data_IF_165760538713
#
_entry.id   IF_165760538713
#
_cell.length_a   1.000
_cell.length_b   1.000
_cell.length_c   1.000
_cell.angle_alpha   90.00
_cell.angle_beta   90.00
_cell.angle_gamma   90.00
#
_symmetry.space_group_name_H-M   'P 1'
#
loop_
_entity.id
_entity.type
_entity.pdbx_description
1 polymer ?
#
# COMPACT_ATOMS: atom_id res chain seq x y z
N UNK A 1 -13.60 -21.03 -9.30
CA UNK A 1 -12.80 -19.56 -8.29
C UNK A 1 -11.55 -20.33 -8.12
N UNK A 2 -10.85 -19.66 -8.84
CA UNK A 2 -9.10 -19.74 -8.42
C UNK A 2 -8.70 -19.68 -6.97
N UNK A 3 -8.02 -20.37 -6.43
CA UNK A 3 -7.59 -20.48 -5.11
C UNK A 3 -6.58 -19.31 -5.20
N UNK A 4 -6.48 -18.39 -4.21
CA UNK A 4 -5.28 -17.28 -3.81
C UNK A 4 -4.96 -17.50 -2.52
N UNK A 5 -3.86 -17.82 -1.98
CA UNK A 5 -3.26 -17.56 -1.05
C UNK A 5 -3.59 -16.12 -0.19
N UNK A 6 -3.49 -16.27 0.50
CA UNK A 6 -3.58 -14.88 1.39
C UNK A 6 -2.38 -13.76 1.10
N UNK A 7 -1.51 -14.35 1.17
CA UNK A 7 -0.27 -13.23 0.61
C UNK A 7 -0.01 -12.89 -0.90
N UNK A 8 -0.86 -13.49 -1.47
CA UNK A 8 -1.42 -13.02 -3.11
C UNK A 8 -2.04 -12.43 -3.06
N UNK A 9 -3.42 -12.05 -2.21
CA UNK A 9 -4.95 -11.18 -2.50
C UNK A 9 -3.47 -10.20 -1.49
N UNK A 10 -3.24 -10.32 -0.88
CA UNK A 10 -1.95 -8.83 -0.04
C UNK A 10 -1.57 -8.13 -0.82
N UNK A 11 -0.73 -9.33 -1.63
CA UNK A 11 0.14 -8.24 -3.06
C UNK A 11 -0.89 -8.06 -3.95
N UNK A 12 -1.69 -8.40 -4.71
CA UNK A 12 -2.48 -7.87 -5.47
C UNK A 12 -3.14 -6.75 -4.65
N UNK A 13 -3.79 -6.62 -3.66
CA UNK A 13 -4.28 -5.87 -2.94
C UNK A 13 -3.46 -4.49 -3.23
N UNK A 14 -2.17 -4.73 -2.29
CA UNK A 14 -1.36 -3.09 -2.05
C UNK A 14 -1.06 -2.53 -3.50
N UNK A 15 -0.11 -3.52 -4.48
CA UNK A 15 -0.06 -2.78 -5.88
C UNK A 15 -1.17 -2.09 -6.51
N UNK A 16 -2.28 -2.85 -6.51
CA UNK A 16 -3.74 -2.21 -7.21
C UNK A 16 -3.72 -0.93 -6.40
N UNK A 17 -3.58 -0.79 -4.62
CA UNK A 17 -3.80 0.98 -4.34
C UNK A 17 -2.54 1.85 -4.52
N UNK A 18 -1.52 1.55 -4.58
CA UNK A 18 -0.65 2.48 -4.87
C UNK A 18 -0.51 2.42 -6.19
N UNK A 19 -0.59 2.18 -7.36
CA UNK A 19 -0.85 2.33 -8.66
C UNK A 19 -1.84 3.05 -9.14
N UNK A 20 -2.98 3.31 -8.26
CA UNK A 20 -4.05 4.05 -8.50
C UNK A 20 -3.62 5.33 -7.85
N UNK A 21 -2.61 5.52 -7.49
CA UNK A 21 -2.41 7.05 -6.63
C UNK A 21 -0.65 7.10 -7.80
N UNK A 22 0.12 6.52 -7.71
CA UNK A 22 1.21 6.49 -8.73
C UNK A 22 0.77 6.21 -9.68
N UNK A 23 0.70 7.34 -10.33
CA UNK A 23 0.30 7.11 -11.77
C UNK A 23 -0.93 8.26 -12.21
N UNK A 24 -1.21 9.09 -10.76
CA UNK A 24 -2.31 9.79 -11.03
C UNK A 24 -2.64 11.02 -12.61
N UNK A 25 -1.36 10.79 -13.02
CA UNK A 25 -0.99 12.06 -14.67
C UNK A 25 -0.66 10.63 -15.48
N UNK A 26 -0.34 11.35 -16.21
CA UNK A 26 0.18 10.77 -17.71
C UNK A 26 1.41 9.55 -17.89
N UNK A 27 1.91 9.83 -16.47
CA UNK A 27 3.74 9.26 -16.62
C UNK A 27 3.69 9.05 -14.81
N UNK A 28 4.47 8.21 -14.98
CA UNK A 28 5.36 8.10 -13.37
C UNK A 28 6.48 8.67 -13.45
N UNK A 29 6.69 9.24 -12.58
CA UNK A 29 8.19 9.96 -12.25
C UNK A 29 9.15 9.29 -11.98
N UNK A 30 10.26 9.46 -11.85
CA UNK A 30 11.61 8.17 -12.00
C UNK A 30 11.24 7.22 -10.52
N UNK A 31 10.76 8.69 -9.94
CA UNK A 31 10.96 8.47 -7.95
C UNK A 31 10.29 7.58 -7.56
N UNK A 32 8.89 7.81 -7.87
CA UNK A 32 7.64 6.53 -8.00
C UNK A 32 8.20 5.38 -8.91
N UNK A 33 8.40 5.11 -9.83
CA UNK A 33 8.92 4.18 -10.67
C UNK A 33 9.98 3.28 -9.88
N UNK A 34 10.94 4.11 -8.96
CA UNK A 34 11.76 3.31 -8.21
C UNK A 34 11.58 2.64 -7.16
N UNK A 35 10.86 3.56 -6.61
CA UNK A 35 9.70 3.08 -5.33
C UNK A 35 8.78 1.78 -6.17
N UNK A 36 8.16 1.45 -6.73
CA UNK A 36 7.28 0.65 -7.06
C UNK A 36 8.24 -0.56 -7.30
N UNK A 37 9.59 -0.26 -7.99
CA UNK A 37 10.71 -1.64 -8.34
C UNK A 37 11.08 -1.75 -6.91
N UNK A 38 11.28 -1.28 -6.31
CA UNK A 38 12.12 -1.30 -5.12
C UNK A 38 10.90 -2.17 -4.09
N UNK A 39 9.48 -1.84 -3.61
CA UNK A 39 8.54 -2.46 -3.07
C UNK A 39 7.49 -3.78 -3.22
N UNK A 40 7.76 -3.55 -5.15
CA UNK A 40 6.93 -4.78 -5.72
C UNK A 40 8.00 -5.36 -7.10
N UNK A 41 9.13 -6.08 -6.25
CA UNK A 41 9.90 -6.41 -7.72
C UNK A 41 9.16 -7.24 -8.62
N UNK A 42 9.80 -7.35 -9.65
CA UNK A 42 9.19 -8.18 -10.80
C UNK A 42 9.13 -9.57 -10.72
N UNK A 43 10.19 -10.11 -9.88
CA UNK A 43 10.10 -11.39 -9.35
C UNK A 43 9.00 -11.81 -8.83
N UNK A 44 8.52 -11.43 -7.53
CA UNK A 44 7.10 -11.47 -6.76
C UNK A 44 6.41 -11.82 -7.76
N UNK A 45 6.02 -10.97 -8.76
CA UNK A 45 4.41 -11.12 -9.75
C UNK A 45 4.74 -12.22 -10.19
N UNK A 46 5.98 -12.08 -11.19
CA UNK A 46 6.31 -13.37 -11.47
C UNK A 46 5.85 -14.82 -11.22
N UNK A 47 6.56 -14.65 -9.76
CA UNK A 47 6.42 -16.13 -8.91
C UNK A 47 4.51 -16.01 -8.88
N UNK A 48 3.90 -15.10 -8.50
CA UNK A 48 2.63 -14.70 -8.23
C UNK A 48 1.67 -15.69 -9.67
N UNK A 49 2.52 -15.88 -10.74
CA UNK A 49 1.61 -15.20 -12.38
C UNK A 49 0.76 -14.45 -12.47
N UNK A 50 1.00 -13.03 -11.61
CA UNK A 50 0.53 -12.11 -12.64
C UNK A 50 0.99 -11.30 -13.14
N UNK A 51 2.35 -11.43 -13.97
CA UNK A 51 2.85 -11.00 -14.78
C UNK A 51 3.25 -11.98 -16.08
N UNK A 52 2.91 -11.87 -17.07
CA UNK A 52 2.70 -12.98 -18.21
C UNK A 52 4.32 -12.50 -18.96
N UNK A 53 4.71 -13.59 -19.57
CA UNK A 53 5.88 -13.92 -20.11
C UNK A 53 5.69 -12.66 -21.64
N UNK A 54 5.19 -11.95 -22.08
CA UNK A 54 5.14 -10.90 -22.76
C UNK A 54 4.83 -9.39 -21.67
N UNK A 55 4.77 -9.56 -20.50
CA UNK A 55 4.91 -7.94 -19.41
C UNK A 55 3.89 -7.71 -19.40
N UNK A 56 3.12 -8.38 -19.79
CA UNK A 56 1.28 -7.65 -19.35
C UNK A 56 0.44 -8.61 -18.04
N UNK A 57 -0.02 -7.62 -17.71
CA UNK A 57 -0.86 -8.58 -16.35
C UNK A 57 -1.82 -9.66 -17.08
N UNK A 58 -2.01 -10.25 -15.84
CA UNK A 58 -2.93 -11.54 -16.66
C UNK A 58 -4.32 -11.75 -16.06
N UNK A 59 -5.11 -12.60 -16.56
CA UNK A 59 -5.95 -12.68 -15.65
C UNK A 59 -6.35 -12.93 -14.16
N UNK A 60 -5.39 -13.75 -14.01
CA UNK A 60 -5.04 -14.49 -12.65
C UNK A 60 -4.91 -12.66 -11.82
N UNK A 61 -3.68 -12.13 -12.04
CA UNK A 61 -4.07 -10.92 -11.48
C UNK A 61 -5.60 -10.05 -11.05
N UNK A 62 -6.03 -10.01 -12.06
CA UNK A 62 -7.45 -9.09 -11.84
C UNK A 62 -8.20 -10.13 -11.35
N UNK A 63 -8.41 -11.07 -11.45
CA UNK A 63 -9.25 -12.26 -10.18
C UNK A 63 -8.63 -11.74 -8.69
N UNK A 64 -7.42 -11.74 -8.68
CA UNK A 64 -6.66 -11.35 -7.45
C UNK A 64 -7.09 -10.18 -6.71
N UNK A 65 -7.09 -9.36 -7.95
CA UNK A 65 -7.53 -7.73 -7.40
C UNK A 65 -8.29 -7.67 -7.16
N UNK A 66 -9.71 -8.52 -7.60
CA UNK A 66 -11.56 -8.37 -7.32
C UNK A 66 -11.48 -9.03 -5.87
N UNK A 67 -10.63 -9.96 -6.03
CA UNK A 67 -10.91 -11.69 -4.83
C UNK A 67 -10.09 -10.45 -3.67
N UNK A 68 -9.10 -10.25 -4.01
CA UNK A 68 -8.27 -9.15 -2.25
C UNK A 68 -9.43 -8.18 -1.94
N UNK A 69 -10.59 -7.38 -2.72
CA UNK A 69 -11.13 -6.65 -2.25
C UNK A 69 -12.33 -6.99 -1.59
N UNK A 70 -12.53 -8.03 -1.88
CA UNK A 70 -14.12 -8.73 -1.21
C UNK A 70 -13.18 -10.15 0.18
N UNK A 71 -11.97 -10.10 0.30
CA UNK A 71 -11.28 -11.36 1.04
C UNK A 71 -10.64 -10.10 2.50
N UNK A 72 -10.10 -9.89 1.70
CA UNK A 72 -8.72 -9.03 2.91
C UNK A 72 -10.24 -8.11 4.14
N UNK A 73 -11.25 -7.48 3.80
CA UNK A 73 -11.41 -6.74 4.74
C UNK A 73 -12.67 -7.57 5.89
N UNK A 74 -12.47 -8.83 5.40
CA UNK A 74 -13.08 -9.83 6.80
C UNK A 74 -12.24 -10.90 7.79
N UNK A 75 -10.45 -10.19 7.28
CA UNK A 75 -9.38 -10.80 8.05
C UNK A 75 -9.71 -9.98 9.58
N UNK A 76 -9.06 -10.69 10.55
CA UNK A 76 -9.26 -9.72 11.72
C UNK A 76 -8.34 -8.34 11.58
N UNK A 77 -9.18 -7.73 12.47
CA UNK A 77 -8.48 -5.79 12.31
C UNK A 77 -6.88 -6.38 12.45
N UNK A 78 -6.26 -6.85 13.62
CA UNK A 78 -5.15 -6.79 13.34
C UNK A 78 -3.68 -7.36 12.15
N UNK A 79 -4.21 -8.18 11.42
CA UNK A 79 -3.98 -8.60 10.32
C UNK A 79 -3.95 -7.58 9.21
N UNK A 80 -5.34 -6.89 8.97
CA UNK A 80 -5.89 -5.44 8.40
C UNK A 80 -4.95 -4.34 8.44
N UNK A 81 -4.40 -4.36 9.82
CA UNK A 81 -3.37 -3.56 10.28
C UNK A 81 -1.89 -3.80 9.68
N UNK A 82 -1.94 -4.66 9.71
CA UNK A 82 -0.32 -5.53 9.49
C UNK A 82 -0.01 -4.98 7.55
N UNK A 83 -1.42 -5.41 6.91
CA UNK A 83 -1.51 -5.12 5.48
C UNK A 83 -0.79 -3.57 5.34
N UNK A 84 -1.44 -2.31 6.04
CA UNK A 84 -1.16 -0.77 6.12
C UNK A 84 0.23 -0.41 7.01
N UNK A 85 0.21 -1.08 7.72
CA UNK A 85 1.59 -1.03 8.29
C UNK A 85 2.49 -1.50 7.17
N UNK A 86 2.79 -2.68 6.15
CA UNK A 86 3.32 -2.89 5.21
C UNK A 86 3.53 -1.71 4.29
N UNK A 87 2.15 -1.27 3.39
CA UNK A 87 2.46 -0.05 2.79
C UNK A 87 2.96 1.13 3.45
N UNK A 88 2.55 1.17 4.94
CA UNK A 88 3.08 2.69 5.13
C UNK A 88 4.66 2.40 5.32
N UNK A 89 5.37 1.57 5.99
CA UNK A 89 7.14 1.25 5.43
C UNK A 89 6.80 1.57 3.77
N UNK A 90 6.73 0.55 3.22
CA UNK A 90 6.86 0.49 1.57
C UNK A 90 6.82 2.55 1.49
N UNK A 91 5.84 3.07 1.36
CA UNK A 91 6.43 4.49 1.86
C UNK A 91 7.04 5.19 2.19
N UNK A 92 7.61 4.96 3.48
CA UNK A 92 8.68 6.12 4.00
C UNK A 92 9.75 5.02 3.52
N UNK A 93 10.18 4.34 2.30
CA UNK A 93 11.85 3.84 2.06
C UNK A 93 12.23 4.94 1.53
N UNK A 94 12.30 6.32 1.46
CA UNK A 94 13.14 6.85 0.99
C UNK A 94 13.13 8.17 1.42
N UNK A 95 12.54 8.03 3.16
CA UNK A 95 12.62 8.88 4.34
C UNK A 95 11.76 10.15 4.12
N UNK A 96 11.08 10.46 2.95
CA UNK A 96 10.41 11.46 3.05
C UNK A 96 8.57 11.14 2.83
N UNK A 97 7.87 11.41 3.57
CA UNK A 97 6.75 11.14 4.24
C UNK A 97 5.72 12.30 3.05
N UNK A 98 5.20 12.18 2.08
CA UNK A 98 4.43 13.25 1.62
C UNK A 98 2.88 12.95 1.83
N UNK A 99 1.94 14.30 1.77
CA UNK A 99 0.53 14.20 2.20
C UNK A 99 0.23 13.41 1.43
N UNK A 100 0.12 13.38 0.08
CA UNK A 100 0.17 12.10 -1.26
C UNK A 100 -0.17 10.65 -0.38
N UNK A 101 0.96 10.37 -0.16
CA UNK A 101 0.96 8.94 0.68
C UNK A 101 0.16 8.69 1.70
N UNK A 102 -0.23 9.68 2.30
CA UNK A 102 -1.13 9.74 4.03
C UNK A 102 -2.65 8.89 3.00
N UNK A 103 -2.98 9.87 1.65
CA UNK A 103 -3.82 9.76 1.42
C UNK A 103 -4.39 8.34 0.73
N UNK A 104 -2.94 7.74 0.59
CA UNK A 104 -3.10 6.33 0.12
C UNK A 104 -3.52 5.67 1.07
N UNK A 105 -2.63 5.66 2.12
CA UNK A 105 -2.72 4.67 3.44
C UNK A 105 -3.90 4.94 3.81
N UNK A 106 -5.19 6.01 4.13
CA UNK A 106 -6.39 6.04 4.65
C UNK A 106 -7.67 5.66 3.87
N UNK A 107 -6.78 5.66 2.18
CA UNK A 107 -7.79 5.03 1.33
C UNK A 107 -7.63 3.28 1.21
N UNK A 108 -6.75 2.76 1.66
CA UNK A 108 -6.41 1.17 1.70
C UNK A 108 -7.31 0.97 2.53
N UNK A 109 -7.10 1.49 4.01
CA UNK A 109 -7.46 1.27 5.42
C UNK A 109 -9.05 0.91 5.19
N UNK A 110 -10.01 2.26 4.59
CA UNK A 110 -11.49 2.20 4.34
C UNK A 110 -11.63 0.87 3.09
N UNK A 111 -10.65 0.98 2.55
CA UNK A 111 -11.22 -0.64 1.67
C UNK A 111 -11.02 -2.01 2.80
N UNK A 112 -9.93 -1.72 3.42
CA UNK A 112 -9.98 -2.97 3.97
C UNK A 112 -11.23 -2.60 5.46
N UNK A 113 -11.98 -1.79 5.67
CA UNK A 113 -12.94 -2.05 6.23
C UNK A 113 -12.58 -1.04 7.98
N UNK A 114 -11.33 -0.77 8.00
CA UNK A 114 -10.43 -0.04 9.10
C UNK A 114 -11.31 1.40 9.22
N UNK A 115 -11.89 1.30 10.81
CA UNK A 115 -12.29 2.98 11.44
C UNK A 115 -10.96 3.71 11.19
N UNK A 116 -10.87 5.16 11.33
CA UNK A 116 -9.79 6.05 11.70
C UNK A 116 -9.16 5.80 13.03
N UNK A 117 -9.79 5.72 14.04
CA UNK A 117 -9.92 5.36 15.19
C UNK A 117 -8.44 3.97 15.57
N UNK A 118 -8.87 2.94 14.45
CA UNK A 118 -8.04 1.85 14.51
C UNK A 118 -6.72 2.05 13.89
N UNK A 119 -6.48 3.00 12.75
CA UNK A 119 -4.89 2.82 11.96
C UNK A 119 -4.58 4.33 12.34
N UNK A 120 -4.95 5.21 13.23
CA UNK A 120 -5.16 6.28 13.31
C UNK A 120 -3.33 6.48 14.15
N UNK A 121 -3.24 5.95 14.93
CA UNK A 121 -1.50 5.32 15.98
C UNK A 121 -0.81 5.18 15.01
N UNK A 122 -1.10 4.61 13.78
CA UNK A 122 0.31 4.14 13.13
C UNK A 122 0.70 5.46 12.34
N UNK A 123 -0.65 6.41 11.51
CA UNK A 123 0.08 7.35 11.16
C UNK A 123 0.56 8.24 11.87
N UNK A 124 -0.11 8.59 13.11
CA UNK A 124 0.29 9.63 14.31
C UNK A 124 1.99 9.24 14.75
N UNK A 125 2.57 8.05 14.59
CA UNK A 125 3.78 7.32 14.83
C UNK A 125 4.44 7.87 13.55
N UNK A 126 4.45 8.71 12.66
CA UNK A 126 5.33 9.04 11.66
C UNK A 126 5.40 10.32 11.96
N UNK A 127 4.10 10.92 11.87
CA UNK A 127 4.83 12.69 12.52
C UNK A 127 4.87 12.77 13.23
N UNK A 128 6.99 12.44 13.79
CA UNK A 128 7.14 13.14 14.69
C UNK A 128 6.53 14.74 14.93
N UNK A 129 6.11 15.02 16.20
CA UNK A 129 6.22 16.38 16.35
C UNK A 129 7.25 17.19 16.21
N UNK A 130 7.53 17.88 15.24
CA UNK A 130 8.91 19.09 14.52
C UNK A 130 9.19 19.42 16.73
N UNK A 131 9.95 19.65 17.09
CA UNK A 131 10.40 19.50 18.65
C UNK A 131 9.72 20.95 19.15
N UNK A 132 9.54 20.97 20.33
CA UNK A 132 8.95 21.87 20.55
C UNK A 132 9.50 23.63 20.26
N UNK A 133 9.03 24.25 20.02
CA UNK A 133 9.10 25.84 20.12
C UNK A 133 9.38 26.20 21.81
N UNK A 134 10.32 25.92 21.81
CA UNK A 134 10.44 26.39 23.73
C UNK A 134 11.17 27.88 23.15
N UNK A 135 9.58 28.68 23.40
CA UNK A 135 9.11 30.23 23.63
C UNK A 135 9.41 30.66 25.09
N UNK A 136 11.09 30.68 25.31
CA UNK A 136 11.78 30.98 26.29
C UNK A 136 10.98 32.54 26.54
N UNK A 137 10.34 32.48 28.02
CA UNK A 137 9.54 33.46 28.72
C UNK A 137 10.62 35.21 28.64
N UNK A 138 10.40 36.07 27.92
CA UNK A 138 11.11 37.06 28.68
C UNK A 138 10.04 38.68 28.86
#
# INVERSE_FOLDING_TARGET
MEDFETDELELAFCYHIVTQILGRGDALVPEEARFLQRSFPAEVFTRARFIGADGQYTARWHDACGEALMQLPTLPVERRLEIIASLLEATLADDVFELEEGVVIQRAARLLGLKPEEYGPLLDSLVTPEVPIETEER
#
